data_IF_293029149873
#
_entry.id   IF_293029149873
#
_cell.length_a   1.000
_cell.length_b   1.000
_cell.length_c   1.000
_cell.angle_alpha   90.00
_cell.angle_beta   90.00
_cell.angle_gamma   90.00
#
_symmetry.space_group_name_H-M   'P 1'
#
loop_
_entity.id
_entity.type
_entity.pdbx_description
1 polymer ?
#
# COMPACT_ATOMS: atom_id res chain seq x y z
N UNK A 1 4.23 -23.75 -11.88
CA UNK A 1 2.49 -23.70 -11.74
C UNK A 1 2.16 -22.42 -13.14
N UNK A 2 0.74 -22.26 -13.30
CA UNK A 2 0.50 -20.63 -14.01
C UNK A 2 0.37 -19.76 -13.54
N UNK A 3 0.92 -18.58 -12.93
CA UNK A 3 0.75 -17.84 -12.12
C UNK A 3 0.70 -16.46 -12.99
N UNK A 4 -0.23 -15.98 -12.61
CA UNK A 4 -0.65 -14.26 -12.32
C UNK A 4 0.15 -14.09 -11.31
N UNK A 5 0.94 -12.66 -12.32
CA UNK A 5 1.36 -11.38 -11.04
C UNK A 5 0.82 -10.16 -11.27
N UNK A 6 -0.30 -9.65 -10.04
CA UNK A 6 -1.22 -8.74 -10.55
C UNK A 6 -0.88 -7.49 -10.23
N UNK A 7 -0.14 -6.48 -10.71
CA UNK A 7 0.06 -5.19 -10.83
C UNK A 7 -0.41 -3.88 -10.94
N UNK A 8 -0.08 -2.76 -10.98
CA UNK A 8 -0.51 -1.67 -12.02
C UNK A 8 -1.64 -1.02 -10.73
N UNK A 9 -3.13 -1.03 -11.52
CA UNK A 9 -4.17 -0.50 -10.43
C UNK A 9 -4.31 1.21 -11.01
N UNK A 10 -5.09 1.74 -9.91
CA UNK A 10 -5.37 3.20 -9.67
C UNK A 10 -5.07 3.52 -8.65
N UNK A 11 -3.98 3.56 -8.14
CA UNK A 11 -3.49 4.14 -7.35
C UNK A 11 -2.08 4.96 -7.21
N UNK A 12 -1.86 5.70 -6.50
CA UNK A 12 -0.59 6.50 -6.34
C UNK A 12 0.57 5.92 -6.77
N UNK A 13 0.78 4.95 -6.13
CA UNK A 13 1.70 3.61 -5.61
C UNK A 13 1.68 2.79 -6.91
N UNK A 14 1.02 3.22 -8.33
CA UNK A 14 0.68 2.23 -9.52
C UNK A 14 2.54 1.89 -10.05
N UNK A 15 3.60 2.77 -9.99
CA UNK A 15 4.26 2.11 -10.95
C UNK A 15 5.60 1.88 -9.72
N UNK A 16 5.56 1.73 -8.28
CA UNK A 16 5.87 0.63 -7.57
C UNK A 16 5.44 -0.64 -7.05
N UNK A 17 4.15 -0.55 -7.83
CA UNK A 17 3.37 -1.83 -7.91
C UNK A 17 4.02 -3.08 -8.80
N UNK A 18 4.01 -1.94 -10.48
CA UNK A 18 5.03 -2.57 -11.25
C UNK A 18 6.47 -3.01 -11.21
N UNK A 19 7.14 -2.07 -10.40
CA UNK A 19 8.47 -2.65 -10.42
C UNK A 19 8.75 -3.89 -9.12
N UNK A 20 7.61 -3.75 -8.22
CA UNK A 20 7.39 -5.25 -7.30
C UNK A 20 6.87 -6.15 -8.74
N UNK A 21 5.80 -6.26 -9.23
CA UNK A 21 5.52 -7.34 -9.58
C UNK A 21 6.76 -7.71 -10.77
N UNK A 22 7.67 -6.98 -11.53
CA UNK A 22 8.68 -7.49 -12.83
C UNK A 22 9.73 -8.22 -11.66
N UNK A 23 10.15 -7.84 -10.71
CA UNK A 23 11.21 -8.57 -9.93
C UNK A 23 10.63 -9.75 -9.27
N UNK A 24 9.01 -9.78 -8.52
CA UNK A 24 8.53 -11.40 -8.32
C UNK A 24 8.35 -11.89 -9.56
N UNK A 25 7.80 -11.80 -10.50
CA UNK A 25 7.50 -12.16 -11.59
C UNK A 25 9.15 -12.79 -12.45
N UNK A 26 10.22 -11.90 -12.52
CA UNK A 26 11.66 -12.22 -12.61
C UNK A 26 11.79 -13.74 -11.90
N UNK A 27 11.86 -13.63 -10.61
CA UNK A 27 12.35 -14.90 -9.86
C UNK A 27 11.25 -15.66 -10.04
N UNK A 28 10.00 -15.79 -10.18
CA UNK A 28 9.13 -16.71 -10.41
C UNK A 28 9.28 -17.86 -11.41
N UNK A 29 9.64 -17.18 -12.99
CA UNK A 29 10.23 -17.85 -14.02
C UNK A 29 11.42 -18.45 -13.63
N UNK A 30 12.50 -17.48 -12.98
CA UNK A 30 13.79 -18.62 -12.60
C UNK A 30 13.36 -19.56 -12.39
N UNK A 31 12.59 -19.96 -11.23
CA UNK A 31 11.88 -21.15 -10.75
C UNK A 31 10.95 -22.08 -11.42
N UNK A 32 11.03 -21.92 -12.39
CA UNK A 32 10.27 -22.44 -13.65
C UNK A 32 9.14 -22.14 -13.30
N UNK A 33 8.29 -21.36 -13.24
CA UNK A 33 6.99 -21.57 -13.72
C UNK A 33 6.31 -20.19 -14.98
N UNK A 34 5.58 -20.68 -14.98
CA UNK A 34 4.40 -19.81 -16.20
C UNK A 34 3.99 -18.66 -15.47
N UNK A 35 4.61 -17.20 -16.19
CA UNK A 35 4.47 -16.47 -15.30
C UNK A 35 3.79 -15.15 -15.81
N UNK A 36 2.60 -14.43 -16.22
CA UNK A 36 1.81 -13.32 -16.72
C UNK A 36 2.17 -12.08 -15.78
N UNK A 37 2.65 -10.64 -15.82
CA UNK A 37 2.63 -9.65 -15.40
C UNK A 37 1.59 -8.94 -16.21
N UNK A 38 0.32 -8.97 -15.32
CA UNK A 38 -0.47 -8.10 -15.41
C UNK A 38 -0.79 -7.27 -15.27
N UNK A 39 -1.01 -5.69 -15.60
CA UNK A 39 -2.05 -4.57 -15.07
C UNK A 39 -3.35 -4.87 -14.70
N UNK A 40 -3.91 -4.74 -13.54
CA UNK A 40 -5.21 -4.74 -12.97
C UNK A 40 -6.33 -3.90 -13.60
N UNK A 41 -5.33 -2.73 -13.73
CA UNK A 41 -6.46 -1.51 -14.51
C UNK A 41 -6.51 -1.29 -16.08
N UNK A 42 -5.21 -2.00 -16.94
CA UNK A 42 -5.21 -1.95 -18.60
C UNK A 42 -5.85 -3.02 -18.71
N UNK A 43 -5.82 -4.10 -18.08
CA UNK A 43 -6.08 -5.81 -18.04
C UNK A 43 -4.95 -5.93 -19.58
N UNK A 44 -5.42 -7.02 -20.52
CA UNK A 44 -4.61 -7.86 -21.72
C UNK A 44 -4.97 -7.18 -22.81
N UNK A 45 -5.64 -6.81 -23.27
CA UNK A 45 -6.33 -6.84 -25.05
C UNK A 45 -7.98 -6.14 -24.73
N UNK A 46 -8.16 -5.69 -25.77
CA UNK A 46 -9.37 -4.75 -25.56
C UNK A 46 -10.07 -6.16 -26.40
N UNK A 47 -10.28 -6.94 -26.85
CA UNK A 47 -11.12 -7.53 -27.55
C UNK A 47 -11.05 -9.11 -26.27
N UNK A 48 -12.11 -9.77 -26.70
CA UNK A 48 -12.17 -10.73 -25.86
C UNK A 48 -11.53 -12.02 -27.21
N UNK A 49 -10.37 -12.19 -26.49
CA UNK A 49 -9.35 -13.20 -27.30
C UNK A 49 -9.54 -14.27 -26.87
N UNK A 50 -8.49 -15.99 -28.27
CA UNK A 50 -8.67 -16.61 -27.45
C UNK A 50 -7.56 -17.11 -26.75
N UNK A 51 -7.89 -17.08 -25.33
CA UNK A 51 -7.02 -16.96 -24.23
C UNK A 51 -5.86 -18.55 -24.06
N UNK A 52 -6.61 -19.63 -25.04
CA UNK A 52 -5.69 -20.93 -24.86
C UNK A 52 -4.33 -21.11 -25.37
N UNK A 53 -3.51 -21.36 -24.45
CA UNK A 53 -2.11 -21.64 -24.32
C UNK A 53 -1.47 -20.08 -24.03
N UNK A 54 -2.15 -19.64 -23.43
CA UNK A 54 -1.47 -17.96 -23.24
C UNK A 54 -0.23 -18.05 -22.37
N UNK A 55 -0.33 -19.05 -21.46
CA UNK A 55 0.46 -18.97 -20.28
C UNK A 55 1.91 -19.48 -21.37
N UNK A 56 1.64 -20.15 -21.84
CA UNK A 56 3.18 -20.95 -23.12
C UNK A 56 3.88 -19.90 -23.17
N UNK A 57 3.32 -18.51 -23.59
CA UNK A 57 3.90 -17.26 -24.25
C UNK A 57 3.62 -16.04 -22.72
N UNK A 58 3.81 -16.87 -21.76
CA UNK A 58 3.55 -15.75 -20.64
C UNK A 58 4.50 -14.24 -20.65
N UNK A 59 5.78 -14.60 -21.00
CA UNK A 59 6.90 -13.79 -20.93
C UNK A 59 5.97 -12.60 -22.38
N UNK A 60 5.80 -12.71 -23.63
CA UNK A 60 5.36 -12.17 -24.31
C UNK A 60 4.00 -11.62 -23.91
N UNK A 61 3.34 -11.57 -23.08
CA UNK A 61 1.74 -11.09 -22.92
C UNK A 61 2.03 -10.10 -21.49
N UNK A 62 3.47 -10.50 -20.91
CA UNK A 62 3.64 -9.34 -19.72
C UNK A 62 3.72 -8.04 -20.70
N UNK A 63 3.37 -7.22 -19.25
CA UNK A 63 3.73 -5.68 -18.98
C UNK A 63 4.74 -5.61 -19.09
N UNK A 64 5.55 -4.61 -19.67
CA UNK A 64 6.86 -4.18 -19.69
C UNK A 64 7.01 -2.79 -18.80
N UNK A 65 8.05 -3.02 -18.24
CA UNK A 65 7.98 -2.05 -17.03
C UNK A 65 9.29 -1.59 -17.21
N UNK A 66 9.08 -0.08 -16.73
CA UNK A 66 9.63 1.04 -16.70
C UNK A 66 10.45 0.98 -14.81
N UNK A 67 11.13 2.12 -15.03
CA UNK A 67 11.50 2.68 -13.53
C UNK A 67 10.60 2.93 -12.66
N UNK A 68 10.89 3.59 -11.45
CA UNK A 68 9.90 4.50 -10.74
C UNK A 68 10.40 5.85 -10.91
N UNK A 69 9.27 6.99 -11.60
CA UNK A 69 9.33 8.42 -11.60
C UNK A 69 9.50 8.90 -10.20
N UNK A 70 10.43 9.89 -10.43
CA UNK A 70 10.40 10.72 -9.00
C UNK A 70 8.74 11.30 -8.74
N UNK A 71 7.72 11.73 -9.38
CA UNK A 71 6.64 12.01 -8.96
C UNK A 71 5.36 10.89 -9.17
N UNK A 72 4.56 10.68 -8.35
CA UNK A 72 3.61 9.77 -8.46
C UNK A 72 2.57 10.47 -9.66
N UNK A 73 2.16 8.93 -9.96
CA UNK A 73 1.63 8.99 -11.80
C UNK A 73 0.18 9.61 -11.60
N UNK A 74 -0.50 10.49 -12.57
CA UNK A 74 -1.58 11.25 -12.59
C UNK A 74 -2.43 10.51 -12.91
N UNK A 75 -3.53 9.85 -12.11
CA UNK A 75 -3.93 8.75 -12.16
C UNK A 75 -5.59 9.18 -13.68
N UNK A 76 -5.68 10.47 -13.81
CA UNK A 76 -6.44 10.86 -14.58
C UNK A 76 -6.34 10.70 -15.89
N UNK A 77 -4.70 10.77 -16.17
CA UNK A 77 -4.58 10.77 -17.13
C UNK A 77 -4.12 8.56 -18.03
N UNK A 78 -3.83 7.84 -16.55
CA UNK A 78 -4.01 6.81 -16.56
C UNK A 78 -5.46 6.41 -17.10
N UNK A 79 -6.36 6.95 -16.28
CA UNK A 79 -7.81 6.38 -16.67
C UNK A 79 -7.96 6.86 -18.15
N UNK A 80 -7.47 7.41 -18.35
CA UNK A 80 -8.02 8.23 -19.94
C UNK A 80 -7.27 7.92 -21.17
N UNK A 81 -6.19 7.12 -20.69
CA UNK A 81 -5.47 6.26 -21.25
C UNK A 81 -6.04 4.75 -21.72
N UNK A 82 -6.49 4.23 -21.36
CA UNK A 82 -7.49 3.15 -21.32
C UNK A 82 -8.50 3.24 -22.38
N UNK A 83 -8.00 2.45 -23.36
CA UNK A 83 -9.10 2.33 -24.67
C UNK A 83 -10.54 1.96 -24.16
N UNK A 84 -10.89 1.37 -22.83
CA UNK A 84 -11.81 0.76 -22.68
C UNK A 84 -12.38 1.87 -21.78
N UNK A 85 -12.96 2.53 -22.30
CA UNK A 85 -13.60 3.90 -20.52
C UNK A 85 -14.95 3.26 -20.13
N UNK A 86 -15.27 2.41 -19.98
CA UNK A 86 -16.56 1.53 -19.01
C UNK A 86 -15.58 2.03 -17.71
N UNK A 87 -17.16 2.01 -16.87
CA UNK A 87 -16.40 1.67 -15.12
C UNK A 87 -16.02 0.43 -14.45
N UNK A 88 -15.68 -0.18 -15.23
CA UNK A 88 -15.09 -1.38 -14.62
C UNK A 88 -13.84 -1.37 -13.93
N UNK A 89 -13.61 -1.68 -13.13
CA UNK A 89 -11.85 -1.49 -12.17
C UNK A 89 -11.48 -2.57 -13.22
N UNK A 90 -11.34 -3.54 -13.30
CA UNK A 90 -10.61 -4.52 -14.10
C UNK A 90 -10.96 -4.41 -15.44
N UNK A 91 -9.57 -4.13 -15.90
CA UNK A 91 -9.55 -4.28 -17.69
C UNK A 91 -9.74 -5.15 -18.18
N UNK A 92 -9.64 -5.71 -19.57
CA UNK A 92 -9.88 -6.51 -19.98
C UNK A 92 -9.11 -7.77 -19.84
N UNK A 93 -9.92 -9.08 -19.93
CA UNK A 93 -9.14 -10.56 -19.69
C UNK A 93 -8.46 -10.48 -18.77
N UNK A 94 -8.45 -9.58 -17.04
CA UNK A 94 -7.94 -9.89 -16.65
C UNK A 94 -8.61 -11.26 -15.39
N UNK A 95 -10.08 -10.73 -15.25
CA UNK A 95 -10.63 -12.03 -14.59
C UNK A 95 -10.46 -13.44 -15.05
N UNK A 96 -10.90 -13.53 -16.07
CA UNK A 96 -10.51 -14.76 -17.10
C UNK A 96 -9.04 -15.36 -16.63
N UNK A 97 -7.82 -14.13 -16.83
CA UNK A 97 -6.82 -14.76 -16.83
C UNK A 97 -6.04 -15.05 -15.43
N UNK A 98 -6.45 -14.26 -14.69
CA UNK A 98 -6.79 -14.96 -13.14
C UNK A 98 -7.18 -16.51 -12.97
N UNK A 99 -8.83 -16.65 -13.41
CA UNK A 99 -9.15 -17.61 -12.94
C UNK A 99 -8.48 -19.41 -13.86
N UNK A 100 -7.89 -18.62 -14.74
CA UNK A 100 -7.15 -19.38 -15.51
C UNK A 100 -5.34 -20.07 -15.38
N UNK A 101 -5.33 -19.48 -13.87
CA UNK A 101 -3.71 -19.23 -13.00
C UNK A 101 -3.86 -20.29 -11.94
N UNK A 102 -3.05 -20.95 -11.72
CA UNK A 102 -2.78 -22.03 -10.36
C UNK A 102 -3.07 -20.94 -8.97
N UNK A 103 -2.74 -19.46 -8.94
CA UNK A 103 -2.89 -18.77 -7.98
C UNK A 103 -2.10 -17.07 -8.84
N UNK A 104 -2.59 -15.88 -8.43
CA UNK A 104 -2.54 -14.83 -8.16
C UNK A 104 -1.15 -14.56 -7.58
N UNK A 105 -0.43 -14.03 -8.06
CA UNK A 105 0.25 -12.71 -7.04
C UNK A 105 0.27 -11.90 -6.67
N UNK A 106 -0.24 -10.74 -5.66
CA UNK A 106 -0.93 -9.70 -4.98
C UNK A 106 0.37 -8.76 -5.66
N UNK A 107 0.99 -7.96 -6.31
CA UNK A 107 1.91 -7.32 -6.28
C UNK A 107 1.35 -5.68 -6.48
N UNK A 108 0.04 -5.53 -5.51
CA UNK A 108 -0.30 -4.37 -5.77
C UNK A 108 -0.12 -3.49 -4.74
N UNK A 109 -0.38 -2.21 -4.76
CA UNK A 109 -0.02 -1.07 -3.78
C UNK A 109 -1.17 -0.23 -3.29
N UNK A 110 -1.65 0.29 -2.53
CA UNK A 110 -2.45 1.23 -2.02
C UNK A 110 -4.06 0.58 -2.42
N UNK A 111 -4.18 -1.18 -2.40
CA UNK A 111 -5.24 -1.08 -2.62
C UNK A 111 -5.87 -1.24 -1.28
N UNK A 112 -7.53 -0.83 -1.51
CA UNK A 112 -8.39 -1.83 -0.03
C UNK A 112 -8.91 -2.65 0.30
N UNK A 113 -8.22 -3.94 -0.05
CA UNK A 113 -9.11 -5.34 -0.41
C UNK A 113 -10.18 -5.51 -1.26
N UNK A 114 -11.00 -4.59 -1.43
CA UNK A 114 -11.83 -4.87 -3.04
C UNK A 114 -11.90 -5.92 -3.75
N UNK A 115 -10.23 -5.71 -4.40
CA UNK A 115 -9.61 -6.61 -5.51
C UNK A 115 -10.23 -8.02 -4.54
N UNK A 116 -9.40 -8.71 -3.54
CA UNK A 116 -9.70 -9.86 -2.73
C UNK A 116 -11.26 -9.95 -2.48
N UNK A 117 -11.93 -9.16 -2.14
CA UNK A 117 -13.60 -9.65 -2.36
C UNK A 117 -13.66 -10.14 -3.44
N UNK A 118 -13.62 -9.00 -4.38
CA UNK A 118 -14.15 -9.94 -5.52
C UNK A 118 -13.65 -11.14 -6.11
N UNK A 119 -12.08 -11.91 -6.40
CA UNK A 119 -11.25 -12.73 -6.06
C UNK A 119 -12.16 -13.68 -5.59
N UNK A 120 -12.64 -13.64 -4.38
CA UNK A 120 -12.79 -14.38 -2.88
C UNK A 120 -14.42 -14.55 -3.63
N UNK A 121 -15.34 -14.07 -4.82
CA UNK A 121 -16.59 -14.14 -5.13
C UNK A 121 -16.24 -15.07 -6.48
N UNK A 122 -15.38 -14.85 -7.27
CA UNK A 122 -14.97 -15.44 -8.05
C UNK A 122 -14.02 -17.10 -7.96
N UNK A 123 -13.62 -17.70 -6.51
CA UNK A 123 -12.99 -18.86 -6.64
C UNK A 123 -11.65 -18.47 -6.96
N UNK A 124 -11.31 -17.36 -7.24
CA UNK A 124 -9.36 -17.14 -7.41
C UNK A 124 -8.71 -17.08 -6.61
N UNK A 125 -7.59 -17.93 -6.43
CA UNK A 125 -6.92 -18.06 -4.79
C UNK A 125 -5.82 -17.05 -5.37
N UNK A 126 -5.38 -16.07 -4.42
CA UNK A 126 -4.42 -15.36 -4.38
C UNK A 126 -3.39 -15.09 -3.24
N UNK A 127 -2.33 -14.71 -3.15
CA UNK A 127 -0.97 -14.28 -2.23
C UNK A 127 -1.61 -13.36 -1.27
N UNK A 128 -1.25 -13.13 0.00
CA UNK A 128 -1.52 -12.36 1.08
C UNK A 128 -2.92 -12.27 1.85
N UNK A 129 -2.71 -11.04 2.50
CA UNK A 129 -4.14 -11.27 3.24
C UNK A 129 -5.63 -10.67 2.60
N UNK A 130 -6.73 -11.21 3.44
CA UNK A 130 -8.16 -11.33 2.60
C UNK A 130 -8.72 -9.95 2.81
N UNK A 131 -9.68 -9.66 2.08
CA UNK A 131 -10.13 -8.39 1.87
C UNK A 131 -11.03 -7.76 3.10
N UNK A 132 -11.01 -8.06 4.16
CA UNK A 132 -11.13 -7.64 5.34
C UNK A 132 -10.40 -7.12 6.24
N UNK A 133 -9.30 -7.73 6.50
CA UNK A 133 -8.08 -7.28 7.15
C UNK A 133 -7.42 -6.44 6.11
N UNK A 134 -7.23 -6.71 4.66
CA UNK A 134 -6.49 -5.29 3.78
C UNK A 134 -7.53 -4.10 4.44
N UNK A 135 -9.03 -4.32 4.17
CA UNK A 135 -9.24 -2.92 4.61
C UNK A 135 -8.80 -2.31 5.63
N UNK A 136 -9.26 -3.01 6.58
CA UNK A 136 -8.88 -2.55 8.05
C UNK A 136 -7.30 -1.69 7.87
N UNK A 137 -6.41 -2.79 7.84
CA UNK A 137 -5.24 -2.04 7.87
C UNK A 137 -4.80 -0.86 6.70
N UNK A 138 -5.68 -0.89 5.66
CA UNK A 138 -5.60 0.77 5.05
C UNK A 138 -6.53 1.66 5.09
N UNK A 139 -7.29 1.81 6.28
CA UNK A 139 -7.89 2.65 7.05
C UNK A 139 -7.15 2.89 8.45
N UNK A 140 -6.35 3.94 8.71
CA UNK A 140 -5.54 4.40 9.63
C UNK A 140 -6.47 4.70 10.84
N UNK A 141 -7.89 4.92 10.49
CA UNK A 141 -8.60 5.45 11.60
C UNK A 141 -8.99 3.80 12.41
N UNK A 142 -9.57 3.04 11.22
CA UNK A 142 -9.80 1.80 12.04
C UNK A 142 -8.72 1.01 12.50
N UNK A 143 -7.74 1.32 11.71
CA UNK A 143 -6.52 0.59 12.10
C UNK A 143 -5.96 1.20 14.18
N UNK A 144 -6.05 2.24 13.89
CA UNK A 144 -6.04 2.85 15.40
C UNK A 144 -7.03 2.52 16.60
N UNK A 145 -7.88 2.82 15.95
CA UNK A 145 -9.35 2.16 16.95
C UNK A 145 -8.74 0.73 17.53
N UNK A 146 -8.55 -0.58 16.54
CA UNK A 146 -8.16 -1.37 16.73
C UNK A 146 -7.16 -1.67 17.55
N UNK A 147 -5.99 -1.16 17.36
CA UNK A 147 -4.63 -1.47 18.30
C UNK A 147 -5.05 -0.66 19.55
N UNK A 148 -5.49 0.66 19.83
CA UNK A 148 -6.26 0.90 20.92
C UNK A 148 -6.81 0.60 21.78
N UNK A 149 -8.14 -0.24 21.17
CA UNK A 149 -8.96 -1.14 21.99
C UNK A 149 -7.98 -2.79 22.06
N UNK A 150 -7.09 -2.80 21.71
CA UNK A 150 -5.76 -4.38 21.96
C UNK A 150 -4.77 -3.61 23.19
N UNK A 151 -4.89 -2.50 23.56
CA UNK A 151 -3.55 -2.05 24.21
C UNK A 151 -2.43 -1.60 23.39
N UNK A 152 -2.40 -1.66 21.92
CA UNK A 152 -0.97 -1.60 21.44
C UNK A 152 -1.10 -0.06 21.33
N UNK A 153 0.14 0.72 21.60
CA UNK A 153 0.11 1.80 21.75
C UNK A 153 0.10 2.72 20.39
N UNK A 154 -0.32 4.11 20.10
CA UNK A 154 -0.73 4.37 18.77
C UNK A 154 -0.49 6.29 19.05
N UNK A 155 0.10 7.21 18.51
CA UNK A 155 0.16 8.58 18.20
C UNK A 155 -1.65 8.88 18.52
N UNK A 156 -1.22 9.94 19.58
CA UNK A 156 -2.79 10.42 19.87
C UNK A 156 -3.29 11.22 18.99
N UNK A 157 -4.37 11.00 18.38
CA UNK A 157 -5.19 11.62 17.08
C UNK A 157 -6.63 11.58 17.43
N UNK A 158 -7.06 12.07 16.10
CA UNK A 158 -8.96 12.47 15.48
C UNK A 158 -8.76 12.23 14.27
N UNK A 159 -10.07 11.43 13.39
CA UNK A 159 -10.06 11.78 12.02
C UNK A 159 -11.38 12.70 12.10
N UNK A 160 -11.38 13.70 11.05
CA UNK A 160 -12.05 14.24 10.71
C UNK A 160 -12.65 14.34 8.99
N UNK A 161 -13.64 14.49 8.61
CA UNK A 161 -14.27 14.77 7.42
C UNK A 161 -14.39 16.25 6.76
N UNK A 162 -14.41 16.86 6.17
CA UNK A 162 -14.20 17.40 5.26
C UNK A 162 -15.29 18.55 5.30
N UNK A 163 -16.43 18.12 5.49
CA UNK A 163 -17.77 18.98 6.01
C UNK A 163 -17.89 19.08 7.13
N UNK A 164 -17.02 18.29 8.13
CA UNK A 164 -16.89 18.99 9.70
C UNK A 164 -15.72 19.41 10.26
N UNK A 165 -14.90 19.61 9.18
CA UNK A 165 -12.98 20.56 9.62
C UNK A 165 -13.54 21.55 10.21
N UNK A 166 -12.59 21.80 11.39
CA UNK A 166 -12.42 23.02 12.22
C UNK A 166 -11.02 23.32 11.47
N UNK A 167 -10.64 24.48 11.38
CA UNK A 167 -8.81 24.93 11.79
C UNK A 167 -8.63 25.33 13.26
N UNK A 168 -9.61 25.06 13.99
CA UNK A 168 -9.16 24.83 15.33
C UNK A 168 -8.88 23.46 15.98
N UNK A 169 -6.95 23.18 15.61
CA UNK A 169 -6.86 21.94 15.86
C UNK A 169 -6.99 21.51 17.84
N UNK A 170 -7.30 22.50 18.28
CA UNK A 170 -7.43 22.58 20.16
C UNK A 170 -8.77 21.71 20.20
N UNK A 171 -9.90 21.68 19.34
CA UNK A 171 -11.25 20.94 19.17
C UNK A 171 -11.09 19.63 19.47
N UNK A 172 -9.60 18.88 18.74
CA UNK A 172 -9.50 17.34 18.13
C UNK A 172 -8.66 17.57 19.80
N UNK A 173 -8.02 18.09 20.37
CA UNK A 173 -7.65 17.79 21.89
C UNK A 173 -5.93 17.74 21.50
N UNK A 174 -5.04 17.97 20.01
CA UNK A 174 -4.12 18.06 19.48
C UNK A 174 -3.33 19.15 19.76
N UNK A 175 -1.85 19.52 20.01
CA UNK A 175 -1.05 20.51 19.81
C UNK A 175 -0.27 20.27 19.01
N UNK A 176 0.59 21.53 18.36
CA UNK A 176 1.65 21.42 17.20
C UNK A 176 2.71 21.10 18.31
N UNK A 177 4.28 20.53 17.23
CA UNK A 177 3.96 19.72 15.91
C UNK A 177 2.36 19.01 15.63
N UNK A 178 1.82 18.66 14.50
CA UNK A 178 1.18 17.47 14.54
C UNK A 178 1.18 17.13 12.96
N UNK A 179 0.79 16.21 12.55
CA UNK A 179 0.70 15.50 11.30
C UNK A 179 -0.95 15.52 10.86
N UNK A 180 -0.90 16.45 9.73
CA UNK A 180 -2.43 15.89 8.90
C UNK A 180 -2.05 15.05 7.87
N UNK A 181 -2.85 14.45 7.53
CA UNK A 181 -2.72 13.04 6.67
C UNK A 181 -4.27 12.45 6.04
N UNK A 182 -3.89 12.28 5.03
CA UNK A 182 -4.96 11.02 4.03
C UNK A 182 -5.72 9.96 5.23
N UNK A 183 -6.81 9.48 5.39
CA UNK A 183 -7.52 8.58 6.43
C UNK A 183 -6.88 7.11 6.20
N UNK A 184 -6.87 7.11 4.35
CA UNK A 184 -6.55 6.13 3.66
C UNK A 184 -5.95 6.19 2.91
N UNK A 185 -4.75 5.28 1.66
CA UNK A 185 -3.71 5.57 0.81
C UNK A 185 -2.38 5.71 1.81
N UNK A 186 -1.19 5.76 1.23
CA UNK A 186 -0.02 5.48 1.02
C UNK A 186 1.29 6.25 1.27
N UNK A 187 2.48 5.62 1.09
CA UNK A 187 4.00 6.54 0.29
C UNK A 187 3.96 8.24 1.48
N UNK A 188 3.69 8.68 1.77
CA UNK A 188 3.07 9.67 2.66
C UNK A 188 2.52 10.71 1.65
N UNK A 189 1.56 10.41 0.23
CA UNK A 189 0.95 11.41 -0.03
C UNK A 189 -0.04 11.82 0.69
N UNK A 190 0.19 13.59 0.62
CA UNK A 190 -1.31 14.48 1.27
C UNK A 190 -0.52 14.17 2.73
N UNK A 191 0.47 13.99 3.22
CA UNK A 191 1.10 14.00 4.72
C UNK A 191 1.85 15.31 4.74
N UNK A 192 1.47 15.92 5.65
CA UNK A 192 2.15 17.11 6.16
C UNK A 192 2.40 17.00 7.50
N UNK A 193 3.25 17.69 8.53
CA UNK A 193 3.58 18.22 9.51
C UNK A 193 3.68 19.93 9.21
N UNK A 194 2.51 20.20 10.41
CA UNK A 194 2.61 21.74 10.70
C UNK A 194 2.78 21.93 11.97
N UNK A 195 3.67 23.23 12.16
CA UNK A 195 3.99 23.24 13.49
C UNK A 195 3.25 24.94 14.42
N UNK A 196 2.45 24.79 13.65
CA UNK A 196 1.42 26.48 13.61
C UNK A 196 0.11 26.50 13.15
N UNK A 197 -0.74 27.48 12.86
CA UNK A 197 -2.16 27.49 12.84
C UNK A 197 -2.06 27.60 11.54
N UNK A 198 -1.11 28.43 10.90
CA UNK A 198 -1.61 28.86 9.22
C UNK A 198 -0.57 27.37 8.27
N UNK A 199 0.29 26.97 8.69
CA UNK A 199 0.55 25.75 8.38
C UNK A 199 -0.25 24.70 8.00
N UNK A 200 -1.47 24.57 9.66
CA UNK A 200 -2.02 23.62 9.69
C UNK A 200 -3.19 23.82 8.57
N UNK A 201 -3.48 25.03 8.49
CA UNK A 201 -4.57 25.09 7.30
C UNK A 201 -4.33 24.37 5.84
N UNK A 202 -2.67 25.12 5.52
CA UNK A 202 -2.28 24.46 4.30
C UNK A 202 -2.01 23.02 4.07
N UNK A 203 -2.19 22.42 5.28
CA UNK A 203 -1.85 20.78 5.45
C UNK A 203 -3.31 20.22 5.44
N UNK A 204 -4.17 20.97 5.99
CA UNK A 204 -5.77 20.51 5.78
C UNK A 204 -5.75 20.67 4.39
N UNK A 205 -5.78 21.62 3.60
CA UNK A 205 -5.82 22.19 2.18
C UNK A 205 -5.23 21.39 1.13
N UNK A 206 -3.90 20.34 1.38
CA UNK A 206 -3.29 19.55 0.81
C UNK A 206 -3.75 18.37 0.67
N UNK A 207 -3.74 17.73 1.99
CA UNK A 207 -4.54 16.49 2.56
C UNK A 207 -6.15 16.22 1.78
N UNK A 208 -7.01 17.07 1.77
CA UNK A 208 -8.39 16.91 1.25
C UNK A 208 -8.40 17.31 -0.62
N UNK A 209 -6.94 17.64 -1.28
CA UNK A 209 -7.04 16.94 -2.62
C UNK A 209 -7.21 15.75 -2.43
N UNK A 210 -6.74 14.86 -1.58
CA UNK A 210 -6.54 13.18 -1.97
C UNK A 210 -7.90 12.48 -1.35
N UNK A 211 -8.22 12.88 -0.53
CA UNK A 211 -9.08 12.23 0.16
C UNK A 211 -10.15 13.12 1.62
N UNK A 212 -11.34 12.90 1.04
CA UNK A 212 -12.42 13.61 2.12
C UNK A 212 -11.99 13.30 3.94
N UNK A 213 -11.92 12.44 3.94
CA UNK A 213 -11.71 11.72 5.75
C UNK A 213 -9.51 12.10 5.63
N UNK A 214 -9.82 12.76 6.72
CA UNK A 214 -8.23 12.81 7.20
C UNK A 214 -7.89 12.40 8.27
N UNK A 215 -7.17 11.82 9.13
CA UNK A 215 -6.53 11.75 10.40
C UNK A 215 -5.74 12.98 10.51
N UNK A 216 -5.73 13.59 11.83
CA UNK A 216 -4.91 14.55 12.33
C UNK A 216 -4.17 13.63 13.77
N UNK A 217 -2.51 13.69 13.91
CA UNK A 217 -1.59 13.31 15.37
C UNK A 217 -1.01 14.17 15.80
N UNK A 218 -0.60 13.62 16.88
CA UNK A 218 0.93 14.32 17.37
C UNK A 218 1.53 13.93 17.09
N UNK A 219 2.68 14.83 16.23
CA UNK A 219 4.01 14.01 15.73
C UNK A 219 4.88 14.02 17.01
N UNK A 220 5.04 12.73 16.49
CA UNK A 220 6.13 11.67 17.34
C UNK A 220 7.32 12.17 17.41
N UNK A 221 8.50 12.38 17.45
CA UNK A 221 10.13 12.72 17.11
C UNK A 221 10.70 11.39 17.57
N UNK A 222 11.45 11.04 17.06
CA UNK A 222 12.09 9.96 16.86
C UNK A 222 12.45 8.99 15.84
N UNK A 223 12.81 7.73 16.10
CA UNK A 223 14.22 6.88 14.58
C UNK A 223 12.37 5.99 14.44
N UNK A 224 12.83 5.97 13.11
CA UNK A 224 11.47 5.16 12.01
C UNK A 224 12.08 3.91 11.97
N UNK A 225 11.06 2.88 11.74
CA UNK A 225 11.13 1.36 12.15
C UNK A 225 10.46 0.82 11.05
N UNK A 226 10.50 -0.18 10.33
CA UNK A 226 9.83 -1.11 9.63
C UNK A 226 9.77 -2.26 10.38
N UNK A 227 8.70 -3.32 10.29
CA UNK A 227 8.57 -4.59 11.07
C UNK A 227 8.11 -5.51 10.44
N UNK A 228 8.75 -6.51 9.34
CA UNK A 228 7.53 -7.69 8.28
C UNK A 228 7.32 -8.55 9.49
N UNK A 229 6.15 -9.21 9.45
CA UNK A 229 5.52 -10.37 9.61
C UNK A 229 5.34 -11.35 8.83
N UNK A 230 5.48 -12.74 9.19
CA UNK A 230 5.35 -13.29 8.02
C UNK A 230 5.02 -14.43 9.10
N UNK A 231 3.72 -15.51 8.64
CA UNK A 231 2.66 -16.01 9.04
C UNK A 231 2.79 -16.32 10.61
N UNK A 232 2.40 -14.48 11.48
CA UNK A 232 2.19 -14.30 12.27
C UNK A 232 3.87 -14.04 13.46
N UNK A 233 4.53 -14.36 12.85
CA UNK A 233 5.98 -14.37 13.33
C UNK A 233 6.57 -13.04 12.87
N UNK A 234 7.19 -12.45 13.23
CA UNK A 234 8.07 -10.93 13.21
C UNK A 234 9.81 -11.20 12.93
N UNK A 235 10.15 -10.60 11.91
CA UNK A 235 10.73 -10.74 11.44
C UNK A 235 11.90 -9.45 12.01
N UNK A 236 13.60 -9.75 11.70
CA UNK A 236 14.14 -8.56 11.98
C UNK A 236 13.49 -6.97 11.96
N UNK A 237 13.73 -6.56 12.69
CA UNK A 237 13.64 -5.03 12.45
C UNK A 237 14.68 -4.30 11.81
N UNK A 238 14.44 -3.34 11.25
CA UNK A 238 14.57 -2.14 10.02
C UNK A 238 14.18 -0.90 10.31
N UNK A 239 15.59 -0.18 10.75
CA UNK A 239 15.72 1.09 10.86
C UNK A 239 15.60 1.62 9.33
N UNK A 240 14.85 2.55 9.11
CA UNK A 240 14.74 3.57 7.92
C UNK A 240 15.04 4.97 8.66
N UNK A 241 16.22 5.62 8.17
CA UNK A 241 16.95 7.14 8.33
C UNK A 241 16.79 7.67 7.26
N UNK A 242 15.93 8.70 6.40
CA UNK A 242 16.22 10.06 5.67
C UNK A 242 17.12 10.34 5.91
N UNK A 243 18.21 10.54 4.53
CA UNK A 243 18.99 11.13 4.68
C UNK A 243 19.30 12.97 5.06
N UNK A 244 17.75 13.76 4.52
CA UNK A 244 17.22 14.40 4.32
C UNK A 244 15.67 14.69 4.68
N UNK A 245 15.33 16.11 5.57
CA UNK A 245 13.78 15.88 5.56
C UNK A 245 13.24 14.86 6.93
N UNK A 246 11.52 14.24 6.32
CA UNK A 246 10.62 13.23 6.89
C UNK A 246 11.12 12.25 5.66
N UNK A 247 10.58 11.19 5.59
CA UNK A 247 10.65 9.94 4.87
C UNK A 247 9.10 9.96 4.07
N UNK A 248 9.47 11.14 3.05
CA UNK A 248 7.98 11.22 1.95
C UNK A 248 8.39 10.22 0.98
N UNK A 249 7.53 10.80 -0.12
CA UNK A 249 7.46 9.78 -1.29
C UNK A 249 8.82 9.91 -2.25
N UNK A 250 9.60 10.94 -1.97
CA UNK A 250 10.80 11.02 -2.86
C UNK A 250 11.53 10.35 -2.12
N UNK A 251 11.85 10.51 -1.11
CA UNK A 251 12.68 9.87 0.34
C UNK A 251 12.49 8.26 0.59
N UNK A 252 11.55 7.76 -0.07
CA UNK A 252 10.99 5.86 -0.44
C UNK A 252 11.39 5.34 -1.90
N UNK A 253 11.53 6.30 -2.72
CA UNK A 253 11.94 5.59 -3.93
C UNK A 253 13.12 6.12 -4.51
N UNK A 254 13.49 7.58 -4.34
CA UNK A 254 14.97 7.56 -5.09
C UNK A 254 16.09 6.98 -4.02
N UNK A 255 16.90 6.34 -4.87
CA UNK A 255 17.58 5.17 -4.61
C UNK A 255 19.26 6.25 -3.55
N UNK A 256 19.45 6.53 -2.69
CA UNK A 256 20.41 6.99 -1.82
C UNK A 256 19.89 8.09 -0.77
N UNK A 257 18.43 7.94 -0.89
CA UNK A 257 17.46 9.28 0.17
C UNK A 257 17.29 9.07 1.42
N UNK A 258 17.18 7.39 1.82
CA UNK A 258 17.56 6.64 3.15
C UNK A 258 18.56 5.34 3.12
N UNK A 259 19.01 5.35 4.45
CA UNK A 259 19.75 4.47 4.81
C UNK A 259 18.91 3.38 5.87
N UNK A 260 18.88 2.31 5.01
CA UNK A 260 18.39 1.19 5.30
C UNK A 260 19.34 0.14 6.61
N UNK A 261 18.95 0.16 8.34
CA UNK A 261 19.97 -0.87 8.84
C UNK A 261 18.98 -2.33 9.05
N UNK A 262 19.81 -2.90 8.49
CA UNK A 262 18.52 -4.49 8.81
C UNK A 262 19.59 -5.85 9.70
N UNK A 263 19.73 -5.99 10.96
CA UNK A 263 19.09 -5.84 11.98
C UNK A 263 18.87 -4.44 13.00
N UNK A 264 18.43 -3.42 12.96
CA UNK A 264 18.19 -2.12 13.57
C UNK A 264 19.37 -2.32 15.08
N UNK A 265 20.39 -1.24 15.10
CA UNK A 265 20.46 -1.21 16.44
C UNK A 265 19.79 -0.79 17.56
N UNK A 266 19.35 -2.21 18.20
CA UNK A 266 18.50 -1.67 19.06
C UNK A 266 19.23 -2.12 20.73
N UNK A 267 18.36 -2.26 21.89
CA UNK A 267 18.48 -2.99 22.99
C UNK A 267 17.59 -4.38 22.52
N UNK A 268 18.09 -5.41 23.34
CA UNK A 268 17.63 -6.89 22.88
C UNK A 268 15.92 -6.44 23.85
N UNK A 269 15.41 -5.89 24.89
CA UNK A 269 14.00 -5.34 25.28
C UNK A 269 13.49 -4.70 24.09
N UNK A 270 13.96 -3.75 23.54
CA UNK A 270 13.29 -3.03 23.17
C UNK A 270 12.85 -3.73 21.91
N UNK A 271 14.22 -4.16 21.18
CA UNK A 271 13.88 -5.65 19.77
C UNK A 271 12.59 -6.37 20.40
N UNK A 272 12.27 -6.96 21.36
CA UNK A 272 11.69 -8.03 21.56
C UNK A 272 10.49 -6.94 21.93
N UNK A 273 9.77 -6.18 22.23
CA UNK A 273 8.73 -4.76 22.79
C UNK A 273 8.34 -5.04 21.15
N UNK A 274 8.99 -4.18 20.41
CA UNK A 274 8.60 -3.64 18.81
C UNK A 274 8.57 -5.15 18.15
N UNK A 275 8.75 -6.23 18.31
CA UNK A 275 8.17 -7.28 17.58
C UNK A 275 7.03 -7.78 18.26
N UNK A 276 7.16 -8.10 19.38
CA UNK A 276 5.61 -8.33 20.06
C UNK A 276 4.65 -7.48 19.49
N UNK A 277 4.89 -5.95 19.72
CA UNK A 277 3.82 -5.27 19.20
C UNK A 277 3.72 -5.42 17.75
N UNK A 278 4.38 -5.64 16.73
CA UNK A 278 4.36 -5.82 15.20
C UNK A 278 3.25 -7.92 15.05
N UNK A 279 3.85 -8.23 15.93
CA UNK A 279 2.58 -9.55 15.65
C UNK A 279 1.68 -9.49 16.73
N UNK A 280 1.33 -8.68 17.58
CA UNK A 280 -0.31 -8.47 17.90
C UNK A 280 -1.10 -7.16 17.11
N UNK A 281 -0.20 -6.64 15.90
CA UNK A 281 -0.80 -6.03 15.30
C UNK A 281 -1.67 -6.56 14.14
N UNK A 282 -0.62 -7.66 13.78
CA UNK A 282 -0.89 -8.91 12.80
C UNK A 282 -2.52 -9.45 13.23
N UNK A 283 -2.33 -9.91 14.36
CA UNK A 283 -3.42 -10.86 15.01
C UNK A 283 -4.42 -9.99 15.01
N UNK A 284 -4.54 -8.40 15.75
CA UNK A 284 -5.76 -7.22 15.77
C UNK A 284 -6.59 -7.53 14.63
N UNK A 285 -5.54 -7.01 13.63
CA UNK A 285 -6.38 -7.13 11.93
C UNK A 285 -6.28 -7.82 11.24
N UNK A 286 -6.22 -9.50 11.64
CA UNK A 286 -6.32 -10.60 11.29
C UNK A 286 -6.02 -10.67 10.35
N UNK A 287 -4.17 -10.59 9.69
CA UNK A 287 -3.76 -10.05 8.83
C UNK A 287 -2.89 -11.44 8.24
N UNK A 288 -3.13 -12.55 7.20
CA UNK A 288 -2.45 -13.27 7.29
C UNK A 288 -1.49 -12.96 6.29
N UNK A 289 -0.89 -14.61 6.12
CA UNK A 289 0.46 -14.60 4.97
C UNK A 289 1.57 -13.66 5.23
N UNK A 290 1.58 -12.30 4.93
CA UNK A 290 2.59 -11.54 5.44
C UNK A 290 2.11 -10.47 5.57
N UNK A 291 2.98 -9.32 6.31
CA UNK A 291 2.34 -7.72 6.78
C UNK A 291 3.76 -7.30 6.60
N UNK A 292 3.58 -6.09 7.11
CA UNK A 292 4.55 -5.08 7.48
C UNK A 292 3.78 -3.97 8.80
#
# INVERSE_FOLDING_TARGET
>A
MKIVVLAGGLSTERDVSFKTGDMVAKALRENGHQVILLDVFMGYSDKKEDLTGIFDRSEEVSVKVSGIPEIAPDLAKVKASRKDQSDNFFGPNVIELCQMSDIVFMALHGENGKIQAAFDLFGIRYTGTGYLSSALAMDKEMSKKLFLSAGIPAPKGASMKKADCSDDITKLGIQFPCVVKPCCGGSSIGVSIAHNAEEYKAALDEAFRWEENLIVEEYVKGREFSVGVIEGKALPIIEIAPVQGFYDYKNKYKAGSAVETCPAELSEAVTEKMQHYAEQVAQVLGLDTYSR
#
